data_IF_025671116433
#
_entry.id   IF_025671116433
#
_cell.length_a   1.000
_cell.length_b   1.000
_cell.length_c   1.000
_cell.angle_alpha   90.00
_cell.angle_beta   90.00
_cell.angle_gamma   90.00
#
_symmetry.space_group_name_H-M   'P 1'
#
loop_
_entity.id
_entity.type
_entity.pdbx_description
1 polymer ?
#
# COMPACT_ATOMS: atom_id res chain seq x y z
N UNK A 1 26.81 -36.01 26.05
CA UNK A 1 25.87 -35.60 24.89
C UNK A 1 25.12 -34.55 24.69
N UNK A 2 25.87 -33.42 24.28
CA UNK A 2 24.95 -32.18 24.50
C UNK A 2 24.48 -31.80 23.48
N UNK A 3 23.40 -31.36 22.61
CA UNK A 3 23.12 -30.69 21.45
C UNK A 3 23.12 -29.42 21.62
N UNK A 4 24.90 -29.18 20.62
CA UNK A 4 25.06 -27.73 20.33
C UNK A 4 24.11 -26.30 19.58
N UNK A 5 24.08 -25.17 20.02
CA UNK A 5 23.32 -24.34 20.11
C UNK A 5 23.22 -24.17 18.06
N UNK A 6 21.89 -24.69 17.85
CA UNK A 6 21.66 -23.91 16.14
C UNK A 6 21.61 -22.45 16.15
N UNK A 7 22.91 -22.23 15.31
CA UNK A 7 23.13 -20.79 15.07
C UNK A 7 22.37 -20.60 14.04
N UNK A 8 20.90 -20.09 14.06
CA UNK A 8 19.80 -19.38 13.60
C UNK A 8 20.94 -18.45 12.21
N UNK A 9 21.05 -18.94 10.95
CA UNK A 9 21.48 -17.91 9.74
C UNK A 9 21.31 -16.95 10.26
N UNK A 10 22.95 -16.27 10.30
CA UNK A 10 22.55 -15.04 9.59
C UNK A 10 22.46 -14.66 8.54
N UNK A 11 21.53 -13.33 8.42
CA UNK A 11 20.78 -12.93 7.20
C UNK A 11 22.24 -12.59 6.98
N UNK A 12 22.80 -12.61 5.60
CA UNK A 12 24.08 -12.08 4.89
C UNK A 12 23.48 -10.51 4.13
N UNK A 13 24.43 -9.67 5.37
CA UNK A 13 23.75 -8.29 4.71
C UNK A 13 24.57 -8.02 3.11
N UNK A 14 23.71 -7.89 1.92
CA UNK A 14 24.70 -7.39 1.03
C UNK A 14 24.26 -6.25 0.64
N UNK A 15 25.35 -5.39 0.75
CA UNK A 15 24.80 -3.87 0.96
C UNK A 15 24.90 -3.39 -0.78
N UNK A 16 24.86 -3.65 -2.02
CA UNK A 16 24.20 -4.05 -3.26
C UNK A 16 22.78 -4.31 -3.80
N UNK A 17 21.97 -4.64 -2.38
CA UNK A 17 20.38 -4.99 -2.95
C UNK A 17 19.44 -4.09 -2.50
N UNK A 18 19.49 -3.12 -1.92
CA UNK A 18 18.77 -2.58 -1.29
C UNK A 18 17.90 -0.78 -1.35
N UNK A 19 18.78 -0.44 -2.97
CA UNK A 19 17.97 0.65 -3.70
C UNK A 19 17.26 1.13 -4.16
N UNK A 20 15.94 0.00 -4.36
CA UNK A 20 15.03 -0.18 -5.00
C UNK A 20 13.24 -0.35 -4.92
N UNK A 21 13.66 -1.26 -3.43
CA UNK A 21 12.21 -2.05 -2.54
C UNK A 21 11.67 -0.45 -1.76
N UNK A 22 10.94 0.32 -2.29
CA UNK A 22 10.36 1.69 -1.56
C UNK A 22 9.19 0.63 -1.21
N UNK A 23 8.51 0.78 0.08
CA UNK A 23 7.38 0.39 0.63
C UNK A 23 5.95 0.79 0.49
N UNK A 24 5.44 -0.34 -0.03
CA UNK A 24 4.07 0.21 -0.68
C UNK A 24 3.24 1.63 -0.31
N UNK A 25 3.31 1.56 1.27
CA UNK A 25 2.88 2.51 2.23
C UNK A 25 3.19 4.17 1.60
N UNK A 26 4.58 3.91 1.37
CA UNK A 26 5.39 5.26 0.80
C UNK A 26 4.54 5.47 -0.11
N UNK A 27 5.01 5.08 -1.32
CA UNK A 27 4.47 4.93 -2.65
C UNK A 27 2.99 6.12 -2.69
N UNK A 28 1.91 4.70 -1.49
CA UNK A 28 0.62 5.65 -1.74
C UNK A 28 0.98 7.17 -1.20
N UNK A 29 1.54 7.61 -0.33
CA UNK A 29 1.91 8.93 0.13
C UNK A 29 2.70 9.45 -0.66
N UNK A 30 3.28 8.96 -1.52
CA UNK A 30 3.98 9.82 -2.24
C UNK A 30 2.83 10.39 -3.92
N UNK A 31 2.11 9.42 -4.21
CA UNK A 31 1.78 9.79 -5.46
C UNK A 31 0.24 10.00 -5.06
N UNK A 32 -0.40 9.47 -4.42
CA UNK A 32 -1.70 9.71 -3.45
C UNK A 32 -2.21 10.71 -2.67
N UNK A 33 -0.64 11.16 -2.27
CA UNK A 33 -1.02 11.79 -1.05
C UNK A 33 -2.12 11.20 0.18
N UNK A 34 -1.95 10.01 0.08
CA UNK A 34 -2.72 8.90 1.79
C UNK A 34 -1.76 8.11 1.97
N UNK A 35 -1.10 8.89 4.14
CA UNK A 35 -0.53 7.75 4.27
C UNK A 35 -1.33 7.09 5.17
N UNK A 36 -1.05 5.71 4.77
CA UNK A 36 -1.94 4.28 5.53
C UNK A 36 -1.32 4.18 6.83
N UNK A 37 -0.60 4.64 7.76
CA UNK A 37 0.18 4.73 8.84
C UNK A 37 0.25 5.76 9.82
N UNK A 38 -1.24 6.37 9.41
CA UNK A 38 -1.38 7.41 10.46
C UNK A 38 -2.83 7.55 10.46
N UNK A 39 -3.63 7.46 11.49
CA UNK A 39 -4.80 7.38 11.37
C UNK A 39 -5.25 8.77 11.19
N UNK A 40 -6.53 8.64 10.27
CA UNK A 40 -7.00 10.13 10.05
C UNK A 40 -7.50 10.92 11.10
N UNK A 41 -8.00 10.18 12.27
CA UNK A 41 -9.02 10.65 12.71
C UNK A 41 -8.04 11.48 14.34
N UNK A 42 -7.18 11.10 14.76
CA UNK A 42 -6.80 11.38 15.75
C UNK A 42 -4.82 11.36 15.67
N UNK A 43 -4.35 11.16 14.41
CA UNK A 43 -2.76 11.31 13.87
C UNK A 43 -1.88 10.09 14.82
N UNK A 44 -2.15 8.68 15.30
CA UNK A 44 -1.53 8.24 16.20
C UNK A 44 -1.21 7.14 14.81
N UNK A 45 -0.25 6.04 15.10
CA UNK A 45 0.28 5.14 14.48
C UNK A 45 -0.61 4.32 14.46
N UNK A 46 -0.47 3.64 13.15
CA UNK A 46 -1.20 2.42 12.35
C UNK A 46 -0.30 1.45 11.80
N UNK A 47 -0.65 0.11 11.64
CA UNK A 47 -0.09 -0.72 11.19
C UNK A 47 -1.18 -1.51 10.19
N UNK A 48 -0.48 -2.06 8.92
CA UNK A 48 -1.19 -2.32 7.64
C UNK A 48 -1.38 -3.99 8.31
N UNK A 49 -2.72 -4.82 8.51
CA UNK A 49 -2.34 -6.20 9.22
C UNK A 49 -3.05 -7.02 8.08
N UNK A 50 -3.20 -6.86 7.03
CA UNK A 50 -3.99 -7.80 6.07
C UNK A 50 -4.19 -6.50 4.43
N UNK A 51 -3.40 -7.49 3.42
CA UNK A 51 -3.81 -7.18 2.13
C UNK A 51 -5.05 -7.97 1.27
N UNK A 52 -5.88 -7.55 0.88
CA UNK A 52 -7.13 -8.51 0.66
C UNK A 52 -6.97 -8.18 -1.24
N UNK A 53 -6.61 -9.73 -1.64
CA UNK A 53 -6.56 -10.06 -3.30
C UNK A 53 -7.86 -10.43 -4.01
N UNK A 54 -8.30 -11.59 -2.89
CA UNK A 54 -9.50 -12.40 -3.28
C UNK A 54 -10.30 -11.71 -3.22
N UNK A 55 -11.22 -11.78 -4.73
CA UNK A 55 -12.38 -11.35 -4.59
C UNK A 55 -13.87 -11.57 -3.95
N UNK A 56 -13.71 -13.00 -3.63
CA UNK A 56 -14.94 -13.27 -2.47
C UNK A 56 -14.69 -12.88 -1.25
N UNK A 57 -13.07 -12.56 -0.55
CA UNK A 57 -12.76 -11.72 0.66
C UNK A 57 -12.92 -10.94 0.67
N UNK A 58 -12.71 -10.00 -0.64
CA UNK A 58 -13.17 -8.26 -0.69
C UNK A 58 -14.56 -8.03 -0.64
N UNK A 59 -15.07 -9.34 -1.00
CA UNK A 59 -17.00 -9.09 -1.08
C UNK A 59 -17.31 -8.88 0.40
N UNK A 60 -17.04 -10.18 0.74
CA UNK A 60 -17.25 -10.27 2.16
C UNK A 60 -17.12 -9.33 2.94
N UNK A 61 -15.64 -8.30 3.46
CA UNK A 61 -15.35 -7.88 4.01
C UNK A 61 -15.96 -6.25 3.71
N UNK A 62 -16.29 -6.05 2.53
CA UNK A 62 -16.84 -4.37 2.51
C UNK A 62 -18.40 -4.72 2.62
N UNK A 63 -19.41 -6.18 2.33
CA UNK A 63 -20.27 -6.49 2.99
C UNK A 63 -20.57 -6.01 4.57
N UNK A 64 -19.59 -6.73 5.47
CA UNK A 64 -19.66 -6.53 6.49
C UNK A 64 -19.66 -5.09 7.20
N UNK A 65 -18.96 -4.32 6.69
CA UNK A 65 -18.57 -2.70 6.74
C UNK A 65 -19.45 -1.70 6.13
N UNK A 66 -20.67 -2.28 5.25
CA UNK A 66 -21.75 -1.46 4.87
C UNK A 66 -21.61 -0.74 3.64
N UNK A 67 -20.04 -1.18 2.91
CA UNK A 67 -19.96 -0.36 1.81
C UNK A 67 -20.06 -1.32 0.05
N UNK A 68 -20.49 -0.56 -0.46
CA UNK A 68 -20.98 -1.52 -2.21
C UNK A 68 -19.52 -2.14 -2.73
N UNK A 69 -20.11 -3.60 -2.50
CA UNK A 69 -18.94 -4.25 -3.09
C UNK A 69 -19.20 -4.32 -4.60
N UNK A 70 -19.81 -4.15 -5.16
CA UNK A 70 -19.88 -3.57 -6.80
C UNK A 70 -19.17 -2.29 -7.11
N UNK A 71 -18.16 -2.39 -8.23
CA UNK A 71 -17.19 -1.01 -8.90
C UNK A 71 -18.07 -0.31 -9.45
N UNK A 72 -18.35 1.21 -8.94
CA UNK A 72 -18.76 2.30 -9.76
C UNK A 72 -19.12 1.86 -11.53
N UNK A 73 -19.92 1.98 -12.29
CA UNK A 73 -20.77 1.82 -13.54
C UNK A 73 -18.92 2.89 -14.20
N UNK A 74 -18.71 2.17 -15.25
CA UNK A 74 -17.51 3.13 -15.58
C UNK A 74 -17.79 4.07 -17.02
N UNK A 75 -18.01 5.20 -16.34
CA UNK A 75 -18.37 6.55 -16.86
C UNK A 75 -16.86 6.59 -17.82
N UNK A 76 -17.63 7.31 -19.24
CA UNK A 76 -16.76 8.46 -20.13
C UNK A 76 -15.34 9.00 -19.09
N UNK A 77 -14.47 9.09 -19.96
CA UNK A 77 -12.78 9.47 -19.75
C UNK A 77 -13.71 10.72 -19.90
N UNK A 78 -13.59 11.92 -18.72
CA UNK A 78 -13.70 13.25 -18.42
C UNK A 78 -12.39 13.90 -18.78
N UNK A 79 -12.07 13.75 -20.03
CA UNK A 79 -10.93 14.81 -20.75
C UNK A 79 -11.02 16.32 -20.38
N UNK A 80 -11.09 16.88 -19.49
CA UNK A 80 -10.78 18.29 -19.10
C UNK A 80 -9.61 18.63 -19.95
N UNK A 81 -9.58 18.58 -20.64
CA UNK A 81 -8.50 18.75 -21.73
C UNK A 81 -6.82 19.63 -20.26
N UNK A 82 -5.88 18.49 -20.46
CA UNK A 82 -4.81 19.28 -19.18
C UNK A 82 -4.50 20.27 -20.28
N UNK A 83 -4.86 21.24 -19.98
CA UNK A 83 -4.93 22.61 -20.85
C UNK A 83 -3.73 23.05 -19.78
N UNK A 84 -2.24 23.23 -20.08
CA UNK A 84 -1.52 24.53 -20.01
C UNK A 84 -0.59 23.75 -18.61
N UNK A 85 0.50 22.44 -19.01
CA UNK A 85 1.40 22.73 -18.34
C UNK A 85 2.00 24.08 -19.09
N UNK A 86 2.16 24.69 -18.46
CA UNK A 86 2.92 26.16 -18.76
C UNK A 86 4.61 25.64 -18.06
N UNK A 87 5.25 25.46 -19.41
CA UNK A 87 6.62 25.26 -19.40
C UNK A 87 6.43 26.58 -19.57
N UNK A 88 6.92 27.30 -18.43
CA UNK A 88 8.10 28.55 -18.04
C UNK A 88 9.42 28.20 -17.73
N UNK A 89 10.22 28.29 -18.93
CA UNK A 89 11.36 27.99 -18.75
C UNK A 89 11.78 29.98 -18.56
#
# INVERSE_FOLDING_TARGET
MAPGPSVLTAASDNPGRHRHRVEWARLLARVFQIDVTVCPACGGTMKIIAALTDGASVRRYLAGVGLPSRAPPIALARIDRQLEFDDAA
#
